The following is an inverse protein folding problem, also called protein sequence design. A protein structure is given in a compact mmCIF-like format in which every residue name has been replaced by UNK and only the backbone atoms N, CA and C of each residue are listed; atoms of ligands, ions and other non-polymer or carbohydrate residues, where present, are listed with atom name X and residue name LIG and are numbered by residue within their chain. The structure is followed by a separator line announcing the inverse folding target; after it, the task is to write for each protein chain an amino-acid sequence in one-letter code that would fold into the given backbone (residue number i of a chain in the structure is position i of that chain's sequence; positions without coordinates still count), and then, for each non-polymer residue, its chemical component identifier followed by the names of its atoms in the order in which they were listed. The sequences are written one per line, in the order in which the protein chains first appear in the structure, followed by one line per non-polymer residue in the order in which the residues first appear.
data_IF_300853222152
#
_entry.id   IF_300853222152
#
_cell.length_a   1.000
_cell.length_b   1.000
_cell.length_c   1.000
_cell.angle_alpha   90.00
_cell.angle_beta   90.00
_cell.angle_gamma   90.00
#
_symmetry.space_group_name_H-M   'P 1'
#
loop_
_entity.id
_entity.type
_entity.pdbx_description
1 polymer ?
#
# COMPACT_ATOMS: atom_id res chain seq x y z
N UNK A 1 -2.62 8.75 21.53
CA UNK A 1 -3.90 8.99 22.21
C UNK A 1 -4.95 9.39 22.13
N UNK A 2 -5.27 10.20 21.35
CA UNK A 2 -6.49 10.64 20.46
C UNK A 2 -6.75 10.27 19.36
N UNK A 3 -5.99 9.43 18.69
CA UNK A 3 -6.24 8.86 17.13
C UNK A 3 -7.16 7.48 17.30
N UNK A 4 -6.62 6.83 18.82
CA UNK A 4 -7.60 5.37 18.91
C UNK A 4 -9.20 5.63 19.13
N UNK A 5 -9.27 6.30 19.88
CA UNK A 5 -10.64 6.64 19.95
C UNK A 5 -11.46 7.39 18.68
N UNK A 6 -11.06 8.22 17.65
CA UNK A 6 -11.53 8.09 15.95
C UNK A 6 -11.40 6.63 15.32
N UNK A 7 -10.88 6.06 15.40
CA UNK A 7 -10.22 5.03 14.50
C UNK A 7 -10.80 3.51 15.33
N UNK A 8 -11.15 3.39 16.61
CA UNK A 8 -11.87 2.40 16.88
C UNK A 8 -10.43 1.24 17.76
N UNK A 9 -9.60 2.18 18.14
CA UNK A 9 -8.63 1.77 18.94
C UNK A 9 -7.49 0.56 18.09
N UNK A 10 -7.48 0.38 16.68
CA UNK A 10 -6.76 -0.80 15.83
C UNK A 10 -5.41 -1.16 16.63
N UNK A 11 -4.87 -0.37 17.28
CA UNK A 11 -3.38 -0.81 17.66
C UNK A 11 -3.69 -2.24 18.90
N UNK A 12 -5.35 -1.76 19.23
CA UNK A 12 -5.31 -2.52 20.80
C UNK A 12 -6.20 -4.23 19.89
N UNK A 13 -6.51 -4.03 18.90
CA UNK A 13 -7.07 -5.34 17.99
C UNK A 13 -6.07 -6.98 17.95
N UNK A 14 -6.34 -8.01 18.79
CA UNK A 14 -5.48 -9.06 19.07
C UNK A 14 -5.03 -9.42 17.57
N UNK A 15 -5.44 -8.69 16.50
CA UNK A 15 -4.93 -9.24 15.04
C UNK A 15 -3.88 -8.30 15.02
N UNK A 16 -3.65 -7.28 15.49
CA UNK A 16 -2.41 -6.24 15.15
C UNK A 16 -1.19 -6.26 15.55
N UNK A 17 0.16 -6.46 15.33
CA UNK A 17 0.90 -6.69 15.78
C UNK A 17 2.27 -5.69 14.94
N UNK A 18 2.78 -4.40 16.17
CA UNK A 18 3.56 -2.97 16.36
C UNK A 18 4.85 -3.78 16.39
N UNK A 19 5.36 -3.79 15.12
CA UNK A 19 6.81 -3.86 15.14
C UNK A 19 8.14 -2.64 14.68
N UNK A 20 8.47 -2.37 15.44
CA UNK A 20 9.16 -1.38 15.63
C UNK A 20 10.84 -1.49 15.07
N UNK A 21 11.11 -0.73 14.48
CA UNK A 21 12.72 -1.41 13.83
C UNK A 21 12.58 -0.90 12.22
N UNK A 22 13.66 -1.08 11.37
CA UNK A 22 14.03 -1.01 10.12
C UNK A 22 13.15 -2.10 8.95
N UNK A 23 12.01 -1.51 8.44
CA UNK A 23 11.51 -2.16 7.63
C UNK A 23 12.16 -3.28 6.24
N UNK A 24 13.00 -2.80 5.65
CA UNK A 24 13.76 -3.12 5.15
C UNK A 24 14.72 -4.13 5.62
N UNK A 25 15.02 -4.45 6.72
CA UNK A 25 15.50 -5.30 7.42
C UNK A 25 14.56 -6.77 7.69
N UNK A 26 13.38 -6.47 8.29
CA UNK A 26 12.14 -7.05 8.13
C UNK A 26 11.89 -7.49 6.97
N UNK A 27 11.66 -7.28 5.56
CA UNK A 27 11.16 -7.94 4.74
C UNK A 27 12.42 -8.50 4.36
N UNK A 28 13.69 -8.16 4.39
CA UNK A 28 14.95 -8.95 3.94
C UNK A 28 15.25 -9.99 4.68
N UNK A 29 14.78 -10.57 6.24
CA UNK A 29 14.59 -11.49 6.55
C UNK A 29 13.38 -12.69 5.94
N UNK A 30 12.66 -12.04 5.53
CA UNK A 30 11.12 -12.82 5.75
C UNK A 30 11.26 -13.52 4.21
N UNK A 31 10.46 -14.53 3.72
CA UNK A 31 10.41 -15.28 2.85
C UNK A 31 8.76 -15.76 2.95
N UNK A 32 7.93 -15.67 1.91
CA UNK A 32 6.68 -16.28 1.34
C UNK A 32 5.95 -15.87 2.59
N UNK A 33 6.44 -15.11 3.73
CA UNK A 33 5.61 -14.66 4.87
C UNK A 33 4.20 -14.12 4.71
N UNK A 34 4.23 -12.63 3.93
CA UNK A 34 3.08 -11.96 3.66
C UNK A 34 1.79 -12.32 2.42
N UNK A 35 1.00 -11.54 2.55
CA UNK A 35 -0.06 -12.11 1.73
C UNK A 35 0.28 -10.38 1.12
N UNK A 36 0.09 -9.83 1.61
CA UNK A 36 0.15 -8.13 1.41
C UNK A 36 1.25 -7.30 1.73
N UNK A 37 1.83 -6.53 1.37
CA UNK A 37 2.81 -6.19 1.61
C UNK A 37 2.45 -3.99 1.42
N UNK A 38 2.43 -3.54 2.14
CA UNK A 38 1.80 -2.42 1.88
C UNK A 38 2.81 -1.32 2.48
N UNK A 39 2.90 -0.26 1.34
CA UNK A 39 4.33 0.20 1.66
C UNK A 39 3.92 2.14 1.18
N UNK A 40 3.78 2.53 2.80
CA UNK A 40 3.08 4.00 2.52
C UNK A 40 4.03 4.75 3.66
N UNK A 41 5.38 4.64 2.83
CA UNK A 41 6.74 5.24 3.56
C UNK A 41 6.70 6.53 2.96
N UNK A 42 6.97 7.45 3.41
CA UNK A 42 6.82 9.12 2.99
C UNK A 42 6.32 9.71 1.91
N UNK A 43 6.38 10.41 0.94
CA UNK A 43 5.63 10.61 -0.08
C UNK A 43 5.90 9.61 -1.43
N UNK A 44 6.55 8.79 -1.23
CA UNK A 44 6.33 7.94 -2.38
C UNK A 44 8.09 7.77 -2.79
N UNK A 45 8.11 6.82 -3.81
CA UNK A 45 9.88 6.85 -4.56
C UNK A 45 10.30 8.29 -4.61
N UNK A 46 9.70 8.90 -5.39
CA UNK A 46 10.76 9.81 -5.77
C UNK A 46 10.47 11.26 -4.47
N UNK A 47 10.20 11.21 -3.63
CA UNK A 47 10.03 12.66 -2.34
C UNK A 47 10.46 11.97 -1.32
N UNK A 48 11.52 10.76 -1.23
CA UNK A 48 12.36 10.52 -0.04
C UNK A 48 13.24 11.55 0.59
N UNK A 49 12.64 11.82 2.03
CA UNK A 49 13.49 12.78 2.63
C UNK A 49 14.47 11.88 3.69
N UNK A 50 14.71 10.73 3.64
CA UNK A 50 15.75 9.70 4.38
C UNK A 50 16.01 8.69 3.43
N UNK A 51 17.08 8.52 3.31
CA UNK A 51 18.60 7.87 3.01
C UNK A 51 17.91 6.48 3.43
N UNK A 52 17.63 6.15 4.19
CA UNK A 52 17.15 4.65 4.60
C UNK A 52 16.04 3.97 4.16
N UNK A 53 15.28 4.84 3.85
CA UNK A 53 14.00 4.36 3.18
C UNK A 53 14.22 3.71 1.79
N UNK A 54 15.32 4.78 1.16
CA UNK A 54 15.72 4.38 -0.17
C UNK A 54 16.29 3.28 -0.70
N UNK A 55 16.29 2.72 0.05
CA UNK A 55 16.63 1.02 0.23
C UNK A 55 15.27 0.00 0.16
N UNK A 56 14.30 0.93 0.47
CA UNK A 56 13.17 -0.03 0.12
C UNK A 56 12.54 -0.07 -1.64
N UNK A 57 12.42 1.10 -2.34
CA UNK A 57 12.62 1.07 -3.47
C UNK A 57 13.36 1.27 -4.55
N UNK A 58 14.66 0.49 -3.97
CA UNK A 58 15.51 -0.20 -4.65
C UNK A 58 15.22 -1.50 -5.10
N UNK A 59 16.49 -1.59 -6.05
CA UNK A 59 15.82 -3.19 -6.66
C UNK A 59 16.23 -4.12 -6.08
N UNK A 60 17.14 -3.97 -4.68
CA UNK A 60 17.54 -4.73 -3.58
C UNK A 60 15.80 -4.57 -2.89
N UNK A 61 15.31 -3.84 -2.27
CA UNK A 61 14.44 -3.56 -1.46
C UNK A 61 12.96 -4.79 -2.31
N UNK A 62 12.37 -4.13 -3.38
CA UNK A 62 11.54 -4.63 -4.33
C UNK A 62 11.96 -6.13 -3.86
N UNK A 63 13.32 -6.52 -4.55
CA UNK A 63 13.20 -7.96 -4.86
C UNK A 63 13.09 -8.59 -3.01
N UNK A 64 13.55 -8.25 -2.30
CA UNK A 64 13.20 -8.83 -0.99
C UNK A 64 11.61 -8.80 -0.27
N UNK A 65 11.19 -7.73 -0.92
CA UNK A 65 9.50 -7.56 -0.77
C UNK A 65 8.66 -8.83 -1.51
N UNK A 66 9.27 -9.20 -2.90
CA UNK A 66 8.83 -10.18 -3.82
C UNK A 66 9.31 -11.73 -3.08
N UNK A 67 10.49 -11.19 -2.42
CA UNK A 67 10.69 -12.96 -1.85
C UNK A 67 9.80 -13.56 -0.60
N UNK A 68 9.31 -12.11 0.01
CA UNK A 68 8.78 -11.73 1.69
C UNK A 68 6.96 -12.21 1.07
N UNK A 69 6.68 -11.76 -0.08
CA UNK A 69 5.69 -12.40 -0.74
C UNK A 69 5.32 -13.95 -0.64
N UNK A 70 3.88 -14.48 -0.47
CA UNK A 70 3.43 -15.49 -0.61
C UNK A 70 3.17 -15.69 -2.35
N UNK A 71 3.25 -16.77 -2.83
CA UNK A 71 2.92 -16.68 -4.51
C UNK A 71 1.62 -16.16 -4.47
N UNK A 72 0.55 -15.75 -4.28
CA UNK A 72 -0.77 -14.78 -4.45
C UNK A 72 -0.65 -13.97 -3.52
N UNK A 73 0.31 -13.33 -3.27
CA UNK A 73 0.67 -11.97 -2.23
C UNK A 73 1.00 -10.93 -3.45
N UNK A 74 0.55 -9.51 -3.12
CA UNK A 74 0.97 -8.20 -3.63
C UNK A 74 1.81 -7.67 -2.84
N UNK A 75 2.20 -7.02 -3.64
CA UNK A 75 3.02 -5.35 -3.05
C UNK A 75 1.97 -4.04 -3.56
N UNK A 76 1.18 -3.54 -2.91
CA UNK A 76 1.10 -2.24 -2.85
C UNK A 76 1.90 -0.84 -2.22
N UNK A 77 2.21 0.39 -3.45
CA UNK A 77 3.06 1.06 -2.94
C UNK A 77 2.28 2.89 -2.97
N UNK A 78 2.16 3.10 -2.38
CA UNK A 78 1.56 4.59 -2.51
C UNK A 78 2.31 5.83 -2.65
N UNK A 79 1.99 6.40 -3.01
CA UNK A 79 2.75 7.78 -3.90
C UNK A 79 1.86 9.00 -3.77
N UNK A 80 2.77 10.35 -3.61
CA UNK A 80 1.90 11.52 -4.26
C UNK A 80 2.19 11.85 -5.76
N UNK A 81 3.26 11.19 -6.64
CA UNK A 81 3.10 11.52 -7.78
C UNK A 81 3.54 10.25 -8.81
N UNK A 82 3.36 10.44 -9.91
CA UNK A 82 3.20 8.71 -10.72
C UNK A 82 5.12 9.13 -11.11
N UNK A 83 5.18 7.94 -11.05
CA UNK A 83 6.87 7.36 -11.45
C UNK A 83 7.41 6.36 -12.45
N UNK A 84 7.45 6.76 -13.43
CA UNK A 84 7.38 5.46 -14.96
C UNK A 84 8.66 4.88 -14.37
N UNK A 85 9.79 5.26 -13.67
CA UNK A 85 11.38 4.61 -13.23
C UNK A 85 11.10 3.79 -12.73
N UNK A 86 9.73 4.24 -11.28
CA UNK A 86 9.83 2.96 -10.73
C UNK A 86 9.11 1.93 -11.10
N UNK A 87 7.98 2.01 -12.34
CA UNK A 87 7.39 1.11 -12.53
C UNK A 87 8.25 0.24 -13.67
N UNK A 88 9.25 0.78 -14.78
CA UNK A 88 10.39 0.22 -14.78
C UNK A 88 11.01 -1.06 -14.57
N UNK A 89 11.40 -0.55 -13.21
CA UNK A 89 11.98 -1.08 -11.53
C UNK A 89 11.22 -2.34 -11.06
N UNK A 90 10.30 -2.16 -11.06
CA UNK A 90 9.17 -3.16 -10.49
C UNK A 90 8.49 -4.46 -11.44
N UNK A 91 8.41 -3.88 -13.10
CA UNK A 91 8.67 -5.24 -13.76
C UNK A 91 9.64 -5.01 -13.94
N UNK A 92 11.47 -4.62 -13.97
CA UNK A 92 12.24 -5.40 -14.17
C UNK A 92 12.89 -6.13 -12.98
N UNK A 93 11.75 -6.50 -11.28
CA UNK A 93 12.37 -7.26 -10.87
C UNK A 93 10.91 -8.39 -10.77
N UNK A 94 10.27 -8.68 -11.81
CA UNK A 94 9.53 -9.58 -12.58
C UNK A 94 8.50 -9.40 -11.83
N UNK A 95 7.70 -8.56 -11.54
CA UNK A 95 6.23 -7.88 -11.21
C UNK A 95 5.64 -7.56 -12.26
N UNK A 96 4.48 -7.96 -12.57
CA UNK A 96 3.37 -7.23 -13.13
C UNK A 96 2.53 -6.30 -12.30
N UNK A 97 2.77 -4.94 -13.16
CA UNK A 97 2.20 -3.78 -12.23
C UNK A 97 1.31 -2.93 -12.90
N UNK A 98 -0.02 -2.81 -12.61
CA UNK A 98 -0.44 -1.44 -12.33
C UNK A 98 -0.84 -0.47 -11.44
N UNK A 99 -1.40 0.81 -12.16
CA UNK A 99 -1.07 2.06 -11.27
C UNK A 99 -2.71 2.47 -11.58
N UNK A 100 -3.22 2.75 -10.49
CA UNK A 100 -4.49 3.63 -9.90
C UNK A 100 -4.03 5.00 -9.50
N UNK A 101 -4.94 6.17 -10.56
CA UNK A 101 -4.71 7.13 -9.88
C UNK A 101 -5.89 7.61 -8.70
N UNK A 102 -6.39 7.70 -7.45
CA UNK A 102 -6.85 7.95 -6.36
C UNK A 102 -7.35 9.13 -6.07
N UNK A 103 -8.43 9.90 -6.53
CA UNK A 103 -8.33 11.52 -5.78
C UNK A 103 -8.59 11.60 -4.29
N UNK A 104 -7.56 12.48 -4.08
CA UNK A 104 -7.76 12.96 -2.35
C UNK A 104 -8.83 13.17 -1.54
N UNK A 105 -9.60 13.83 -2.18
CA UNK A 105 -10.92 13.54 -1.66
C UNK A 105 -12.62 13.17 -2.82
N UNK A 106 -13.35 12.80 -2.49
CA UNK A 106 -14.70 12.61 -3.34
C UNK A 106 -15.03 13.65 -3.82
N UNK A 107 -14.98 13.90 -4.86
CA UNK A 107 -15.56 15.04 -5.90
C UNK A 107 -14.53 16.39 -6.17
N UNK A 108 -13.08 15.83 -5.84
CA UNK A 108 -12.24 16.90 -5.91
C UNK A 108 -10.77 15.97 -6.54
N UNK A 109 -11.21 16.23 -7.87
CA UNK A 109 -10.09 16.17 -9.09
C UNK A 109 -8.96 16.84 -8.75
N UNK A 110 -8.82 18.18 -7.88
CA UNK A 110 -7.13 19.11 -8.37
C UNK A 110 -6.29 18.25 -7.68
N UNK A 111 -6.32 17.32 -6.47
CA UNK A 111 -5.60 16.29 -5.74
C UNK A 111 -5.68 15.23 -5.65
N UNK A 112 -4.50 14.44 -7.00
CA UNK A 112 -4.68 12.78 -6.59
C UNK A 112 -3.43 12.30 -6.39
N UNK A 113 -3.74 11.02 -5.47
CA UNK A 113 -2.49 10.12 -5.25
C UNK A 113 -2.29 8.81 -6.06
N UNK A 114 -1.03 8.29 -6.32
CA UNK A 114 -1.15 6.78 -6.68
C UNK A 114 -0.76 5.94 -6.36
N UNK A 115 -1.11 4.52 -6.59
CA UNK A 115 -0.96 3.45 -6.05
C UNK A 115 -0.60 2.38 -7.25
N UNK A 116 0.56 2.00 -7.01
CA UNK A 116 0.84 0.72 -7.76
C UNK A 116 0.37 -0.38 -6.80
N UNK A 117 -0.44 -1.32 -7.77
CA UNK A 117 0.00 -2.45 -6.77
C UNK A 117 0.58 -3.57 -8.04
N UNK A 118 1.70 -4.24 -7.43
CA UNK A 118 2.40 -5.11 -8.23
C UNK A 118 2.62 -6.83 -7.56
N UNK A 119 2.06 -8.13 -8.69
CA UNK A 119 2.40 -8.94 -7.82
C UNK A 119 3.01 -9.83 -8.86
N UNK A 120 3.34 -11.10 -9.02
CA UNK A 120 4.11 -12.25 -9.77
C UNK A 120 3.04 -13.02 -11.01
N UNK A 121 1.82 -12.87 -10.61
CA UNK A 121 0.91 -13.56 -11.60
C UNK A 121 -0.17 -12.20 -11.88
N UNK A 122 -0.10 -12.05 -12.46
CA UNK A 122 -1.40 -10.78 -13.16
C UNK A 122 -2.95 -10.76 -12.96
N UNK A 123 -3.01 -12.19 -12.73
CA UNK A 123 -4.33 -12.56 -12.58
C UNK A 123 -5.21 -11.92 -10.56
N UNK A 124 -3.59 -11.78 -10.08
CA UNK A 124 -4.12 -11.41 -8.63
C UNK A 124 -4.15 -9.89 -8.54
N UNK A 125 -3.61 -8.87 -9.81
CA UNK A 125 -4.61 -7.80 -10.13
C UNK A 125 -5.79 -7.48 -9.93
N UNK A 126 -5.92 -6.50 -9.55
CA UNK A 126 -7.27 -5.54 -9.26
C UNK A 126 -7.89 -5.37 -10.55
N UNK A 127 -9.11 -5.71 -11.32
CA UNK A 127 -9.35 -5.58 -12.69
C UNK A 127 -9.93 -4.11 -12.41
N UNK A 128 -9.55 -3.13 -13.59
CA UNK A 128 -9.91 -1.73 -13.89
C UNK A 128 -11.38 -1.73 -13.63
N UNK A 129 -12.03 -2.63 -13.39
CA UNK A 129 -13.63 -2.56 -13.14
C UNK A 129 -13.98 -2.52 -11.79
N UNK A 130 -13.04 -3.01 -10.96
CA UNK A 130 -12.89 -2.83 -9.13
C UNK A 130 -12.84 -1.63 -9.25
N UNK A 131 -13.74 -0.55 -9.53
CA UNK A 131 -13.53 0.50 -8.68
C UNK A 131 -13.91 0.62 -6.93
N UNK A 132 -13.18 0.65 -6.41
CA UNK A 132 -13.54 0.77 -5.35
C UNK A 132 -14.45 2.06 -4.62
N UNK A 133 -15.55 2.05 -4.05
CA UNK A 133 -16.67 2.91 -4.04
C UNK A 133 -16.81 2.97 -2.46
N UNK A 134 -15.98 4.11 -1.91
CA UNK A 134 -16.35 3.85 -0.07
C UNK A 134 -17.57 3.34 0.33
N UNK A 135 -17.64 2.99 1.31
CA UNK A 135 -18.68 2.96 2.49
C UNK A 135 -19.21 4.06 2.93
N UNK A 136 -20.81 3.66 2.05
CA UNK A 136 -21.46 4.87 2.48
C UNK A 136 -21.83 5.38 4.02
N UNK A 137 -20.78 6.74 3.89
CA UNK A 137 -20.84 7.21 5.93
C UNK A 137 -22.21 7.18 6.11
N UNK A 138 -22.80 6.28 6.71
CA UNK A 138 -24.04 6.24 7.39
C UNK A 138 -24.17 7.90 7.89
N UNK A 139 -25.68 8.00 7.20
CA UNK A 139 -25.76 9.99 8.01
C UNK A 139 -26.10 9.33 9.35
N UNK A 140 -25.44 10.60 9.97
CA UNK A 140 -26.18 10.09 11.14
C UNK A 140 -28.08 10.57 11.27
N UNK A 141 -29.15 10.05 11.60
CA UNK A 141 -30.71 9.95 11.31
C UNK A 141 -31.21 8.75 11.25
N UNK A 142 -30.59 8.04 10.84
CA UNK A 142 -31.48 6.93 10.42
C UNK A 142 -31.82 5.54 11.17
N UNK A 143 -32.35 6.44 12.27
CA UNK A 143 -33.07 5.51 13.56
C UNK A 143 -34.94 5.79 13.40
N UNK A 144 -35.21 4.52 12.29
CA UNK A 144 -35.78 4.06 12.50
C UNK A 144 -36.32 3.02 13.05
N UNK A 145 -37.28 2.83 14.36
CA UNK A 145 -36.84 1.86 15.40
C UNK A 145 -38.35 0.58 14.90
N UNK A 146 -38.25 -0.37 14.47
CA UNK A 146 -39.33 -1.27 13.77
C UNK A 146 -39.99 -1.79 15.62
#
# INVERSE_FOLDING_TARGET
KYMGELNGHPLEDKRTEVISGDIFELVAQSNERFDAILLDVDNGPQAMTDAGNQRLYSTAGIMACRRALRKQGCLAVWSTKPNKTFERLLTGCGLKVRRYKVNAYPGNHSKSFFIWVAAEDENILPSDEDKWTPPRAKREGDNTPD
#
